data_IF_654583052250
#
_entry.id   IF_654583052250
#
_cell.length_a   1.000
_cell.length_b   1.000
_cell.length_c   1.000
_cell.angle_alpha   90.00
_cell.angle_beta   90.00
_cell.angle_gamma   90.00
#
_symmetry.space_group_name_H-M   'P 1'
#
loop_
_entity.id
_entity.type
_entity.pdbx_description
1 polymer ?
#
# COMPACT_ATOMS: atom_id res chain seq x y z
N UNK A 1 22.59 -78.68 31.47
CA UNK A 1 21.41 -78.26 30.94
C UNK A 1 21.86 -76.49 31.51
N UNK A 2 21.39 -75.94 30.48
CA UNK A 2 21.70 -74.17 30.53
C UNK A 2 20.20 -74.11 29.59
N UNK A 3 19.76 -73.49 30.24
CA UNK A 3 18.26 -72.75 29.52
C UNK A 3 18.46 -71.49 28.91
N UNK A 4 17.68 -71.47 27.23
CA UNK A 4 17.59 -70.37 26.88
C UNK A 4 16.44 -69.45 27.38
N UNK A 5 17.07 -68.03 27.34
CA UNK A 5 16.31 -67.33 27.89
C UNK A 5 15.94 -66.41 26.73
N UNK A 6 14.49 -66.84 26.26
CA UNK A 6 14.03 -65.53 25.07
C UNK A 6 13.52 -64.21 25.58
N UNK A 7 13.81 -62.92 24.70
CA UNK A 7 12.44 -61.77 25.34
C UNK A 7 11.35 -61.82 26.07
N UNK A 8 10.81 -61.12 26.70
CA UNK A 8 9.46 -61.32 27.13
C UNK A 8 8.40 -60.66 26.12
N UNK A 9 7.01 -61.31 25.75
CA UNK A 9 5.88 -61.34 25.02
C UNK A 9 5.48 -59.94 24.85
N UNK A 10 6.09 -58.92 25.83
CA UNK A 10 5.26 -57.46 25.39
C UNK A 10 6.20 -56.24 25.22
N UNK A 11 7.42 -56.75 24.98
CA UNK A 11 7.97 -55.17 24.24
C UNK A 11 7.41 -54.88 23.20
N UNK A 12 6.50 -54.28 22.87
CA UNK A 12 5.97 -53.90 22.10
C UNK A 12 7.27 -53.01 21.38
N UNK A 13 6.94 -52.69 19.88
CA UNK A 13 8.32 -51.96 19.08
C UNK A 13 8.27 -50.28 19.47
N UNK A 14 9.13 -49.33 19.51
CA UNK A 14 9.09 -48.06 20.49
C UNK A 14 8.14 -47.42 19.41
N UNK A 15 7.53 -46.54 19.57
CA UNK A 15 6.52 -45.30 19.04
C UNK A 15 7.23 -44.58 18.51
N UNK A 16 7.74 -44.42 17.44
CA UNK A 16 8.42 -43.55 16.84
C UNK A 16 7.28 -41.98 17.19
N UNK A 17 8.25 -40.90 17.58
CA UNK A 17 7.65 -39.56 17.76
C UNK A 17 7.84 -39.43 16.30
N UNK A 18 5.67 -39.38 16.21
CA UNK A 18 5.13 -38.61 15.10
C UNK A 18 5.15 -36.92 15.52
N UNK A 19 6.45 -36.42 14.69
CA UNK A 19 6.30 -35.19 14.73
C UNK A 19 4.89 -34.56 14.07
N UNK A 20 3.81 -33.55 15.14
CA UNK A 20 2.89 -32.83 14.59
C UNK A 20 3.18 -31.53 13.48
N UNK A 21 2.84 -31.85 12.64
CA UNK A 21 2.91 -30.48 11.32
C UNK A 21 2.60 -29.44 12.59
N UNK A 22 3.41 -28.44 12.73
CA UNK A 22 3.37 -27.38 13.31
C UNK A 22 2.69 -26.39 11.80
N UNK A 23 1.87 -26.21 11.78
CA UNK A 23 0.98 -25.61 10.69
C UNK A 23 1.46 -24.04 11.15
N UNK A 24 2.40 -23.70 10.42
CA UNK A 24 2.65 -22.16 10.62
C UNK A 24 1.90 -21.50 9.89
N UNK A 25 1.09 -20.80 10.58
CA UNK A 25 -0.12 -19.66 10.24
C UNK A 25 0.95 -18.54 9.76
N UNK A 26 0.79 -17.93 8.73
CA UNK A 26 0.79 -17.34 8.13
C UNK A 26 0.64 -15.53 8.11
N UNK A 27 1.85 -14.92 8.89
CA UNK A 27 1.62 -14.06 8.88
C UNK A 27 0.35 -13.04 7.98
N UNK A 28 -0.39 -12.19 8.96
CA UNK A 28 -1.75 -11.42 8.68
C UNK A 28 -0.76 -10.81 7.45
N UNK A 29 -0.82 -10.26 6.18
CA UNK A 29 -0.84 -9.07 5.44
C UNK A 29 -0.91 -7.80 5.85
N UNK A 30 -0.03 -7.11 6.03
CA UNK A 30 -0.77 -5.53 6.37
C UNK A 30 -1.87 -5.16 5.27
N UNK A 31 -2.86 -4.36 6.30
CA UNK A 31 -3.84 -3.80 5.23
C UNK A 31 -4.46 -2.45 5.83
N UNK A 32 -3.67 -1.36 4.83
CA UNK A 32 -3.74 -0.40 5.78
C UNK A 32 -5.25 0.68 5.19
N UNK A 33 -5.84 -0.18 4.68
CA UNK A 33 -7.31 0.40 4.10
C UNK A 33 -8.42 -0.46 4.90
N UNK A 34 -7.93 -1.32 5.64
CA UNK A 34 -8.94 -2.16 6.76
C UNK A 34 -10.25 -2.03 7.04
N UNK A 35 -9.91 -0.10 7.47
CA UNK A 35 -10.51 0.49 8.38
C UNK A 35 -11.82 1.25 7.34
N UNK A 36 -11.55 0.88 5.91
CA UNK A 36 -12.18 1.43 4.69
C UNK A 36 -11.30 2.73 4.64
N UNK A 37 -10.86 3.27 5.04
CA UNK A 37 -9.74 4.76 4.76
C UNK A 37 -8.55 4.69 5.60
N UNK A 38 -7.83 5.48 5.28
CA UNK A 38 -6.06 5.73 6.34
C UNK A 38 -5.98 7.30 5.62
N UNK A 39 -5.25 7.79 7.30
CA UNK A 39 -4.95 9.00 7.24
C UNK A 39 -3.37 9.02 7.39
N UNK A 40 -2.49 9.91 6.25
CA UNK A 40 -1.22 10.09 6.45
C UNK A 40 -0.98 11.49 6.02
N UNK A 41 0.75 11.56 6.90
CA UNK A 41 0.94 13.30 6.92
C UNK A 41 2.63 12.84 6.73
N UNK A 42 2.87 13.92 5.16
CA UNK A 42 3.87 13.98 4.57
C UNK A 42 4.96 14.56 4.27
N UNK A 43 6.39 14.94 5.42
CA UNK A 43 6.88 15.96 5.30
C UNK A 43 7.86 16.33 3.93
N UNK A 44 7.76 17.14 3.27
CA UNK A 44 8.93 17.39 2.05
C UNK A 44 9.27 18.66 2.16
N UNK A 45 10.65 19.09 2.29
CA UNK A 45 11.35 20.51 2.79
C UNK A 45 10.05 21.11 3.52
N UNK A 46 9.71 22.51 3.70
CA UNK A 46 8.71 23.18 4.29
C UNK A 46 6.96 22.77 3.90
N UNK A 47 7.18 21.90 3.07
CA UNK A 47 5.38 21.12 2.54
C UNK A 47 5.32 19.96 3.45
N UNK A 48 3.67 20.35 4.48
CA UNK A 48 3.47 19.14 4.66
C UNK A 48 2.37 18.67 4.50
N UNK A 49 1.98 17.81 3.91
CA UNK A 49 0.70 17.31 3.04
C UNK A 49 -0.18 16.18 3.89
N UNK A 50 -1.54 16.65 4.22
CA UNK A 50 -2.05 16.07 4.82
C UNK A 50 -2.71 15.46 3.62
N UNK A 51 -3.05 13.89 3.86
CA UNK A 51 -3.98 12.60 2.62
C UNK A 51 -4.80 11.90 3.75
N UNK A 52 -5.77 11.67 2.66
CA UNK A 52 -6.87 10.77 3.47
C UNK A 52 -6.98 9.68 2.10
N UNK A 53 -6.55 8.43 2.19
CA UNK A 53 -7.08 7.45 1.11
C UNK A 53 -7.90 6.75 1.32
N UNK A 54 -8.57 6.19 0.48
CA UNK A 54 -10.03 5.14 0.63
C UNK A 54 -10.13 4.94 -0.78
N UNK A 55 -10.88 3.51 -0.65
CA UNK A 55 -11.81 2.64 -1.15
C UNK A 55 -12.91 2.97 -1.22
N UNK A 56 -13.58 3.34 -2.66
CA UNK A 56 -15.54 2.53 -2.88
C UNK A 56 -15.50 1.67 -3.23
N UNK A 57 -14.40 0.40 -3.40
CA UNK A 57 -14.78 -0.82 -3.26
C UNK A 57 -14.26 -1.56 -1.97
N UNK A 58 -15.67 -2.63 -1.68
CA UNK A 58 -15.48 -2.50 0.00
C UNK A 58 -13.99 -3.62 -0.28
N UNK A 59 -13.59 -4.18 0.85
CA UNK A 59 -12.20 -4.63 1.60
C UNK A 59 -12.39 -5.91 1.20
N UNK A 60 -13.56 -6.66 1.14
CA UNK A 60 -14.00 -7.83 0.93
C UNK A 60 -13.67 -8.02 -0.88
N UNK A 61 -14.03 -7.61 -1.37
CA UNK A 61 -13.95 -7.41 -2.96
C UNK A 61 -12.76 -7.03 -3.93
N UNK A 62 -12.03 -6.60 -2.77
CA UNK A 62 -10.54 -6.65 -3.65
C UNK A 62 -10.23 -8.20 -3.62
N UNK A 63 -10.47 -8.44 -4.78
CA UNK A 63 -9.87 -9.62 -5.36
C UNK A 63 -9.00 -9.39 -6.83
N UNK A 64 -8.46 -10.11 -7.04
CA UNK A 64 -7.29 -10.41 -7.97
C UNK A 64 -7.81 -9.92 -9.16
N UNK A 65 -8.99 -10.40 -9.98
CA UNK A 65 -9.60 -10.26 -11.22
C UNK A 65 -10.51 -8.70 -10.92
N UNK A 66 -10.68 -8.31 -9.87
CA UNK A 66 -10.95 -6.72 -9.80
C UNK A 66 -10.62 -5.59 -10.23
N UNK A 67 -11.19 -4.92 -10.64
CA UNK A 67 -10.13 -3.27 -10.70
C UNK A 67 -10.98 -2.28 -9.53
N UNK A 68 -9.67 -2.69 -9.00
CA UNK A 68 -9.70 -1.78 -7.59
C UNK A 68 -9.01 -0.24 -7.24
N UNK A 69 -10.54 0.19 -7.35
CA UNK A 69 -10.40 1.90 -7.24
C UNK A 69 -9.86 2.29 -5.72
N UNK A 70 -8.59 3.65 -5.63
CA UNK A 70 -7.86 4.33 -4.96
C UNK A 70 -8.05 5.53 -4.79
N UNK A 71 -8.99 5.91 -3.88
CA UNK A 71 -9.52 7.38 -3.85
C UNK A 71 -8.61 8.25 -3.05
N UNK A 72 -8.40 9.31 -2.92
CA UNK A 72 -7.70 10.12 -2.02
C UNK A 72 -7.88 11.54 -1.96
N UNK A 73 -7.98 12.41 -0.83
CA UNK A 73 -7.83 13.88 -0.61
C UNK A 73 -6.01 14.15 -0.43
N UNK A 74 -5.88 15.48 -0.72
CA UNK A 74 -4.65 15.99 -0.51
C UNK A 74 -5.13 17.44 0.03
N UNK A 75 -4.35 18.00 1.24
CA UNK A 75 -4.47 19.50 1.07
C UNK A 75 -2.60 19.51 1.85
N UNK A 76 -2.12 21.04 1.51
CA UNK A 76 -1.07 20.99 2.23
C UNK A 76 -0.91 22.52 3.22
N UNK A 77 0.17 22.47 3.75
CA UNK A 77 0.74 23.16 4.88
C UNK A 77 1.84 23.60 4.17
N UNK A 78 1.95 25.16 4.80
CA UNK A 78 3.73 25.15 4.34
C UNK A 78 4.52 26.10 5.78
N UNK A 79 5.54 25.84 5.61
CA UNK A 79 6.47 26.30 7.00
C UNK A 79 8.06 27.11 6.94
N UNK A 80 8.18 27.98 7.24
CA UNK A 80 7.18 29.54 7.54
C UNK A 80 6.04 29.39 6.72
N UNK A 81 5.26 29.94 7.46
CA UNK A 81 4.01 30.86 6.59
C UNK A 81 4.02 32.01 6.30
N UNK A 82 4.61 32.43 5.21
CA UNK A 82 5.14 33.72 4.74
C UNK A 82 3.97 34.22 3.71
N UNK A 83 3.02 33.67 3.90
CA UNK A 83 2.42 33.80 2.09
C UNK A 83 2.66 33.64 1.03
N UNK A 84 3.96 32.60 1.20
CA UNK A 84 4.03 31.46 -0.03
C UNK A 84 2.71 30.36 -0.71
N UNK A 85 2.64 30.52 -1.87
CA UNK A 85 1.61 29.10 -1.85
C UNK A 85 2.37 27.88 -2.73
N UNK A 86 1.63 26.67 -2.26
CA UNK A 86 2.18 25.50 -2.75
C UNK A 86 1.24 24.81 -3.95
N UNK A 87 1.61 24.71 -4.98
CA UNK A 87 0.99 24.05 -6.26
C UNK A 87 1.57 22.49 -6.45
N UNK A 88 0.39 21.36 -6.66
CA UNK A 88 0.95 19.97 -6.95
C UNK A 88 0.99 20.38 -8.64
N UNK A 89 1.64 19.80 -8.68
CA UNK A 89 2.29 19.48 -10.41
C UNK A 89 2.10 18.24 -10.84
N UNK A 90 2.60 17.33 -10.40
CA UNK A 90 1.94 15.85 -10.75
C UNK A 90 1.82 15.03 -9.18
N UNK A 91 0.79 14.01 -9.37
CA UNK A 91 0.64 12.82 -8.56
C UNK A 91 0.91 11.62 -9.51
N UNK A 92 1.80 10.79 -9.00
CA UNK A 92 1.91 9.31 -9.78
C UNK A 92 1.66 8.42 -9.14
N UNK A 93 1.08 7.16 -9.45
CA UNK A 93 0.66 6.10 -8.57
C UNK A 93 1.07 4.67 -9.04
N UNK A 94 2.42 4.07 -8.73
CA UNK A 94 2.20 2.95 -9.35
C UNK A 94 1.97 1.45 -8.19
N UNK A 95 1.67 0.39 -8.53
CA UNK A 95 0.69 -0.18 -8.03
C UNK A 95 2.06 -1.73 -8.18
N UNK A 96 2.11 -2.38 -7.36
CA UNK A 96 3.27 -3.85 -6.99
C UNK A 96 2.52 -4.54 -6.28
N UNK A 97 1.70 -5.60 -6.95
CA UNK A 97 1.34 -6.71 -6.61
C UNK A 97 2.92 -7.69 -6.44
N UNK A 98 2.16 -8.28 -4.53
CA UNK A 98 2.96 -8.96 -3.91
C UNK A 98 2.55 -10.60 -3.30
N UNK A 99 3.51 -11.15 -2.89
CA UNK A 99 3.39 -12.44 -2.53
C UNK A 99 3.81 -13.00 -1.31
N UNK A 100 3.78 -14.12 -0.96
CA UNK A 100 4.50 -14.45 0.71
C UNK A 100 6.13 -14.39 0.39
N UNK A 101 6.41 -14.38 -0.83
CA UNK A 101 7.83 -14.81 -1.57
C UNK A 101 8.68 -13.53 -2.29
N UNK A 102 7.70 -12.40 -2.36
CA UNK A 102 8.17 -11.52 -2.63
C UNK A 102 7.55 -10.39 -3.97
N UNK A 103 8.10 -9.42 -4.97
CA UNK A 103 7.29 -8.66 -5.41
C UNK A 103 6.80 -9.68 -6.51
N UNK A 104 5.79 -9.28 -7.43
CA UNK A 104 5.23 -9.67 -9.24
C UNK A 104 5.75 -7.94 -9.85
N UNK A 105 5.78 -8.46 -10.98
CA UNK A 105 5.99 -7.31 -11.86
C UNK A 105 4.82 -6.33 -11.70
N UNK A 106 5.37 -4.89 -11.73
CA UNK A 106 4.82 -3.62 -11.51
C UNK A 106 3.77 -3.69 -12.62
N UNK A 107 2.29 -2.80 -12.08
CA UNK A 107 1.74 -2.30 -12.85
C UNK A 107 1.91 -0.81 -13.48
N UNK A 108 1.57 -0.60 -14.81
CA UNK A 108 1.71 0.79 -15.34
C UNK A 108 1.67 1.82 -14.56
N UNK A 109 2.61 2.80 -14.09
CA UNK A 109 2.05 4.05 -13.84
C UNK A 109 1.31 5.03 -14.38
N UNK A 110 0.29 4.94 -13.19
CA UNK A 110 -0.78 6.49 -13.68
C UNK A 110 -0.78 7.84 -13.39
N UNK A 111 -0.59 8.40 -14.54
CA UNK A 111 -0.15 9.99 -13.79
C UNK A 111 -0.75 11.40 -14.04
N UNK A 112 -0.93 12.18 -12.86
CA UNK A 112 -2.16 13.11 -12.85
C UNK A 112 -1.11 14.05 -12.98
N UNK A 113 -1.08 15.19 -14.23
CA UNK A 113 -0.18 15.86 -14.74
C UNK A 113 -0.77 17.50 -14.68
N UNK A 114 -0.64 18.61 -14.15
CA UNK A 114 -1.15 19.43 -14.35
C UNK A 114 -1.31 20.08 -15.48
N UNK A 115 -2.38 20.21 -16.01
CA UNK A 115 -2.66 21.30 -17.51
C UNK A 115 -2.72 22.62 -17.24
N UNK A 116 -2.41 23.63 -15.94
CA UNK A 116 -2.31 24.93 -16.26
C UNK A 116 -0.91 25.04 -15.07
N UNK A 117 -0.48 26.40 -15.63
CA UNK A 117 1.02 26.66 -15.12
C UNK A 117 1.11 27.27 -13.96
N UNK A 118 1.54 27.45 -12.47
CA UNK A 118 2.54 26.56 -12.05
C UNK A 118 2.01 25.19 -12.20
N UNK A 119 0.92 25.10 -11.50
CA UNK A 119 0.22 23.43 -10.92
C UNK A 119 -0.96 24.03 -9.78
N UNK A 120 -1.82 22.85 -9.85
CA UNK A 120 -2.87 23.29 -9.03
C UNK A 120 -2.72 23.63 -7.46
N UNK A 121 -3.01 24.91 -7.19
CA UNK A 121 -3.13 25.43 -5.49
C UNK A 121 -4.18 24.27 -4.66
N UNK A 122 -2.42 23.63 -3.94
CA UNK A 122 -3.24 22.43 -2.65
C UNK A 122 -3.06 23.36 -1.44
N UNK A 123 -2.86 24.30 -1.20
CA UNK A 123 -2.16 25.16 0.23
C UNK A 123 -3.97 25.31 0.77
N UNK A 124 -4.15 24.75 1.77
CA UNK A 124 -5.69 25.05 2.46
C UNK A 124 -5.91 26.04 2.58
N UNK A 125 -7.53 26.31 2.17
CA UNK A 125 -8.39 25.49 2.46
C UNK A 125 -8.48 24.86 0.77
N UNK A 126 -7.47 24.30 -0.24
CA UNK A 126 -7.81 23.87 -1.24
C UNK A 126 -7.07 22.85 -1.60
N UNK A 127 -7.62 21.57 -1.77
CA UNK A 127 -7.47 20.72 -1.97
C UNK A 127 -7.58 19.93 -3.24
N UNK A 128 -6.62 18.57 -3.58
CA UNK A 128 -6.60 17.67 -4.63
C UNK A 128 -7.23 16.41 -4.09
N UNK A 129 -8.60 16.14 -5.42
CA UNK A 129 -8.58 15.04 -5.48
C UNK A 129 -8.57 14.08 -6.77
N UNK A 130 -8.55 12.67 -6.24
CA UNK A 130 -8.04 11.79 -7.61
C UNK A 130 -8.43 10.68 -7.31
N UNK A 131 -9.18 10.28 -8.20
CA UNK A 131 -8.90 8.05 -8.12
C UNK A 131 -7.61 7.68 -9.24
N UNK A 132 -7.17 6.64 -8.35
CA UNK A 132 -6.40 5.47 -9.26
C UNK A 132 -7.14 4.25 -9.11
N UNK A 133 -6.74 3.64 -10.90
CA UNK A 133 -7.26 2.25 -10.80
C UNK A 133 -6.56 1.59 -10.77
N UNK A 134 -6.09 0.47 -9.62
CA UNK A 134 -5.52 -0.52 -10.19
C UNK A 134 -5.79 -2.31 -10.47
N UNK A 135 -5.45 -2.12 -12.08
CA UNK A 135 -6.08 -2.83 -12.39
C UNK A 135 -6.36 -4.76 -11.79
N UNK A 136 -6.52 -5.86 -12.69
CA UNK A 136 -6.61 -6.92 -12.14
C UNK A 136 -4.87 -7.42 -12.08
N UNK A 137 -4.36 -8.05 -11.27
CA UNK A 137 -3.00 -8.81 -11.04
C UNK A 137 -3.41 -9.90 -11.38
N UNK A 138 -2.17 -11.05 -11.09
CA UNK A 138 -1.95 -12.25 -11.03
C UNK A 138 -2.48 -13.05 -9.57
N UNK A 139 -3.54 -13.78 -10.16
CA UNK A 139 -4.29 -15.16 -8.73
C UNK A 139 -3.51 -15.23 -7.68
N UNK A 140 -1.95 -14.99 -8.17
CA UNK A 140 -1.16 -15.70 -7.08
C UNK A 140 -0.96 -14.37 -6.00
N UNK A 141 -1.01 -13.05 -6.67
CA UNK A 141 -1.04 -11.59 -5.57
C UNK A 141 -1.88 -12.11 -4.25
N UNK A 142 -1.20 -12.29 -3.04
CA UNK A 142 -2.03 -11.64 -1.59
C UNK A 142 -2.07 -10.45 -1.52
N UNK A 143 -1.65 -9.19 -2.33
CA UNK A 143 -1.00 -7.76 -1.26
C UNK A 143 -0.76 -7.00 -2.90
N UNK A 144 -1.62 -5.95 -3.19
CA UNK A 144 -0.76 -4.97 -3.71
C UNK A 144 -0.56 -3.62 -2.73
N UNK A 145 0.78 -3.18 -3.04
CA UNK A 145 1.89 -2.27 -2.68
C UNK A 145 1.54 -1.10 -3.32
N UNK A 146 0.76 0.13 -3.29
CA UNK A 146 0.94 1.35 -3.80
C UNK A 146 1.71 2.33 -3.43
N UNK A 147 2.63 2.52 -4.55
CA UNK A 147 3.64 3.82 -4.31
C UNK A 147 3.16 4.81 -4.88
N UNK A 148 3.26 5.99 -3.88
CA UNK A 148 2.25 7.24 -4.75
C UNK A 148 3.51 8.64 -4.52
N UNK A 149 3.13 9.07 -5.60
CA UNK A 149 4.65 10.11 -5.45
C UNK A 149 3.80 11.51 -5.56
N UNK A 150 4.27 12.39 -5.24
CA UNK A 150 3.22 13.79 -5.12
C UNK A 150 5.00 14.79 -5.69
N UNK A 151 4.42 15.55 -6.64
CA UNK A 151 5.61 16.50 -6.94
C UNK A 151 4.97 17.88 -6.41
N UNK A 152 5.22 19.05 -5.73
CA UNK A 152 5.02 20.15 -5.92
C UNK A 152 6.17 21.07 -6.32
N UNK A 153 5.29 22.46 -6.33
CA UNK A 153 6.24 23.50 -6.25
C UNK A 153 6.00 24.84 -5.45
N UNK A 154 6.64 25.00 -4.24
CA UNK A 154 6.58 26.01 -3.50
C UNK A 154 6.91 27.71 -4.02
N UNK A 155 6.30 28.82 -3.72
CA UNK A 155 6.81 30.02 -4.21
C UNK A 155 7.73 30.08 -3.22
N UNK A 156 9.19 30.62 -3.87
CA UNK A 156 9.96 31.16 -3.30
C UNK A 156 9.97 32.18 -2.54
N UNK A 157 9.43 33.15 -2.50
CA UNK A 157 8.48 34.09 -1.83
C UNK A 157 7.42 34.63 -2.28
N UNK A 158 6.88 35.58 -1.60
CA UNK A 158 5.40 35.80 -1.36
C UNK A 158 5.16 36.09 -2.77
N UNK A 159 3.85 36.05 -3.83
CA UNK A 159 4.06 36.18 -5.17
C UNK A 159 5.20 36.34 -5.94
N UNK A 160 6.14 35.45 -5.82
CA UNK A 160 7.37 35.09 -6.15
C UNK A 160 6.52 34.05 -8.42
N UNK A 161 7.82 34.62 -9.58
CA UNK A 161 7.57 33.33 -10.47
C UNK A 161 8.73 32.40 -9.93
N UNK A 162 9.20 32.46 -9.02
CA UNK A 162 10.30 31.74 -8.61
C UNK A 162 9.65 30.01 -7.74
N UNK A 163 9.88 29.06 -7.88
CA UNK A 163 9.52 27.94 -7.44
C UNK A 163 10.20 26.76 -6.83
N UNK A 164 10.79 26.42 -5.69
CA UNK A 164 11.26 25.10 -5.35
C UNK A 164 10.40 23.72 -5.28
N UNK A 165 10.94 23.00 -6.18
CA UNK A 165 10.58 21.71 -6.18
C UNK A 165 10.75 20.97 -5.08
N UNK A 166 9.44 20.29 -4.62
CA UNK A 166 9.72 19.23 -3.23
C UNK A 166 8.77 18.46 -3.33
N UNK A 167 9.41 16.69 -3.16
CA UNK A 167 8.96 15.60 -3.83
C UNK A 167 8.64 14.94 -2.37
N UNK A 168 7.56 14.55 -2.46
CA UNK A 168 6.90 13.56 -1.25
C UNK A 168 6.36 12.02 -1.57
N UNK A 169 7.37 10.92 -0.97
CA UNK A 169 6.16 9.56 -1.68
C UNK A 169 5.84 9.00 -0.63
N UNK A 170 4.79 8.25 -0.77
CA UNK A 170 3.86 7.28 0.20
C UNK A 170 3.99 6.23 -0.16
N UNK A 171 3.86 5.46 0.92
CA UNK A 171 3.87 3.59 0.35
C UNK A 171 2.34 2.89 1.16
N UNK A 172 1.43 2.66 0.76
CA UNK A 172 0.38 1.86 1.14
C UNK A 172 0.11 0.87 0.85
N UNK A 173 0.00 -0.51 1.53
CA UNK A 173 -0.35 -2.07 1.76
C UNK A 173 -2.09 -2.57 1.09
N UNK A 174 -2.64 -3.09 0.70
CA UNK A 174 -3.75 -3.02 0.58
C UNK A 174 -3.69 -4.86 0.41
N UNK A 175 -4.52 -5.81 1.15
CA UNK A 175 -4.50 -6.76 0.94
C UNK A 175 -5.83 -7.28 -0.28
N UNK A 176 -4.99 -8.39 -0.99
CA UNK A 176 -6.14 -9.21 -1.92
C UNK A 176 -6.72 -9.91 -1.52
N UNK A 177 -7.93 -10.46 -1.74
CA UNK A 177 -8.96 -11.48 -1.20
C UNK A 177 -9.01 -12.52 -2.28
N UNK A 178 -8.89 -13.62 -1.76
CA UNK A 178 -9.03 -14.62 -2.53
C UNK A 178 -9.98 -14.65 -3.13
N UNK A 179 -10.88 -14.98 -4.30
CA UNK A 179 -11.96 -15.09 -5.12
C UNK A 179 -12.86 -16.52 -4.54
N UNK A 180 -13.33 -16.75 -3.50
CA UNK A 180 -14.30 -17.61 -3.10
C UNK A 180 -15.14 -17.81 -4.21
N UNK A 181 -15.17 -18.52 -5.58
CA UNK A 181 -16.06 -19.30 -6.10
C UNK A 181 -16.09 -20.10 -4.91
N UNK A 182 -17.24 -20.14 -4.35
CA UNK A 182 -17.49 -21.62 -4.16
C UNK A 182 -17.94 -22.85 -4.88
N UNK A 183 -17.19 -23.76 -5.85
CA UNK A 183 -17.17 -25.11 -6.62
C UNK A 183 -18.46 -26.28 -5.65
#
# INVERSE_FOLDING_TARGET
>A
MSTACGPAPWEEPGASPSGTPTSTVAAPVSNDLSTGSTARELTAGAVTASIEYWSTLSMDRWTAATVKPLSLSLETTVAPDDGQKVYLQRATMIAVPGTSTGDLAPLEAQVDAATVSPGYLVLSPYSYSQTFNVGPVDEVATHVTLQITFDFLVQTTPTSKEYAKQTATDTITVAIVADTSDD
#
